data_IF_486861594514
#
_entry.id   IF_486861594514
#
_cell.length_a   1.000
_cell.length_b   1.000
_cell.length_c   1.000
_cell.angle_alpha   90.00
_cell.angle_beta   90.00
_cell.angle_gamma   90.00
#
_symmetry.space_group_name_H-M   'P 1'
#
loop_
_entity.id
_entity.type
_entity.pdbx_description
1 polymer ?
#
# COMPACT_ATOMS: atom_id res chain seq x y z
N UNK A 1 -14.92 -20.95 -20.86
CA UNK A 1 -16.35 -20.17 -20.41
C UNK A 1 -16.42 -19.17 -19.68
N UNK A 2 -16.36 -17.79 -20.49
CA UNK A 2 -16.31 -16.53 -20.14
C UNK A 2 -17.16 -16.29 -20.82
N UNK A 3 -17.93 -15.61 -19.81
CA UNK A 3 -19.72 -14.98 -20.56
C UNK A 3 -19.02 -13.65 -21.28
N UNK A 4 -19.38 -13.69 -22.58
CA UNK A 4 -19.97 -12.75 -23.55
C UNK A 4 -20.66 -11.39 -22.84
N UNK A 5 -20.27 -10.54 -22.13
CA UNK A 5 -20.85 -9.34 -21.74
C UNK A 5 -21.56 -8.28 -22.42
N UNK A 6 -22.71 -8.39 -22.98
CA UNK A 6 -22.90 -7.79 -23.71
C UNK A 6 -22.94 -6.27 -23.57
N UNK A 7 -22.51 -5.45 -24.25
CA UNK A 7 -21.74 -3.79 -24.48
C UNK A 7 -23.50 -2.83 -24.28
N UNK A 8 -24.59 -3.44 -24.23
CA UNK A 8 -26.22 -2.69 -24.05
C UNK A 8 -26.63 -2.48 -22.68
N UNK A 9 -25.41 -2.46 -21.73
CA UNK A 9 -25.99 -2.18 -20.04
C UNK A 9 -24.77 -1.12 -19.43
N UNK A 10 -25.07 -0.05 -20.23
CA UNK A 10 -24.62 1.40 -19.60
C UNK A 10 -25.16 1.97 -18.45
N UNK A 11 -26.75 1.25 -17.89
CA UNK A 11 -27.19 1.72 -16.51
C UNK A 11 -26.76 0.24 -16.01
N UNK A 12 -26.82 0.25 -14.92
CA UNK A 12 -26.45 -0.59 -13.68
C UNK A 12 -25.36 -0.51 -12.82
N UNK A 13 -24.74 0.10 -12.40
CA UNK A 13 -23.24 0.09 -11.52
C UNK A 13 -24.75 0.35 -9.91
N UNK A 14 -25.56 1.25 -10.48
CA UNK A 14 -26.21 0.92 -9.00
C UNK A 14 -27.12 -0.32 -8.69
N UNK A 15 -27.50 -1.19 -10.02
CA UNK A 15 -27.78 -2.97 -9.44
C UNK A 15 -26.70 -3.76 -9.11
N UNK A 16 -25.42 -3.31 -9.38
CA UNK A 16 -24.94 -4.80 -9.21
C UNK A 16 -24.20 -4.27 -7.73
N UNK A 17 -24.34 -3.00 -7.32
CA UNK A 17 -24.01 -2.54 -5.62
C UNK A 17 -25.04 -2.66 -4.54
N UNK A 18 -26.60 -2.70 -5.28
CA UNK A 18 -27.69 -2.40 -4.64
C UNK A 18 -27.77 -4.46 -4.16
N UNK A 19 -26.34 -5.37 -4.68
CA UNK A 19 -26.40 -6.52 -4.28
C UNK A 19 -25.67 -6.26 -3.39
N UNK A 20 -24.65 -5.24 -2.78
CA UNK A 20 -23.37 -5.51 -1.60
C UNK A 20 -24.51 -5.42 -0.55
N UNK A 21 -25.49 -6.63 -0.48
CA UNK A 21 -26.41 -7.25 1.08
C UNK A 21 -25.42 -6.55 2.15
N UNK A 22 -25.97 -6.25 3.57
CA UNK A 22 -25.64 -6.47 5.02
C UNK A 22 -25.02 -8.07 4.98
N UNK A 23 -23.74 -8.11 5.28
CA UNK A 23 -23.12 -9.83 5.72
C UNK A 23 -23.77 -9.84 6.85
N UNK A 24 -24.60 -10.96 6.51
CA UNK A 24 -26.16 -11.74 7.67
C UNK A 24 -25.39 -11.40 9.02
N UNK A 25 -26.41 -10.98 9.98
CA UNK A 25 -26.52 -11.00 11.13
C UNK A 25 -25.39 -9.75 11.65
N UNK A 26 -24.51 -8.83 10.98
CA UNK A 26 -23.46 -7.83 11.01
C UNK A 26 -23.84 -6.68 10.81
N UNK A 27 -23.35 -6.11 11.46
CA UNK A 27 -23.69 -4.47 11.01
C UNK A 27 -22.27 -3.11 11.31
N UNK A 28 -22.14 -2.07 10.86
CA UNK A 28 -21.05 -1.40 10.44
C UNK A 28 -21.57 -0.90 12.09
N UNK A 29 -20.58 -0.69 12.82
CA UNK A 29 -19.76 0.30 14.03
C UNK A 29 -18.97 1.15 13.87
N UNK A 30 -19.27 2.18 15.15
CA UNK A 30 -17.73 2.93 15.16
C UNK A 30 -17.54 3.29 16.65
N UNK A 31 -16.19 3.64 16.75
CA UNK A 31 -15.60 3.34 18.24
C UNK A 31 -14.97 4.90 17.94
N UNK A 32 -15.46 5.99 18.65
CA UNK A 32 -15.03 6.93 18.94
C UNK A 32 -13.69 7.12 20.01
N UNK A 33 -12.49 8.00 19.38
CA UNK A 33 -11.26 8.00 20.34
C UNK A 33 -11.69 9.29 21.44
N UNK A 34 -11.00 8.61 22.41
CA UNK A 34 -11.03 9.77 24.07
C UNK A 34 -10.43 11.51 23.34
N UNK A 35 -9.16 10.97 22.89
CA UNK A 35 -8.39 11.55 22.27
C UNK A 35 -7.86 12.55 21.29
N UNK A 36 -9.00 12.70 20.35
CA UNK A 36 -9.28 13.03 19.15
C UNK A 36 -10.28 12.91 18.89
N UNK A 37 -11.02 13.68 18.83
CA UNK A 37 -12.72 13.60 18.87
C UNK A 37 -13.09 13.25 17.65
N UNK A 38 -12.37 13.96 16.48
CA UNK A 38 -12.66 13.82 15.03
C UNK A 38 -12.10 12.35 14.09
N UNK A 39 -11.30 11.01 15.15
CA UNK A 39 -11.29 9.73 14.78
C UNK A 39 -12.35 8.76 15.53
N UNK A 40 -12.96 8.28 14.45
CA UNK A 40 -14.03 7.14 14.72
C UNK A 40 -13.53 6.47 13.61
N UNK A 41 -13.68 5.02 14.17
CA UNK A 41 -13.10 3.30 14.18
C UNK A 41 -13.82 2.59 13.62
N UNK A 42 -14.57 2.64 12.49
CA UNK A 42 -14.95 1.35 11.46
C UNK A 42 -15.00 0.01 12.10
N UNK A 43 -15.90 -0.61 12.16
CA UNK A 43 -15.52 -1.95 12.40
C UNK A 43 -16.91 -2.69 12.41
N UNK A 44 -16.74 -4.07 12.60
CA UNK A 44 -18.29 -4.73 12.10
C UNK A 44 -18.60 -5.35 13.39
N UNK A 45 -19.73 -5.37 13.72
CA UNK A 45 -20.53 -6.03 15.08
C UNK A 45 -21.26 -6.97 14.53
N UNK A 46 -21.18 -8.34 14.72
CA UNK A 46 -21.97 -9.60 14.39
C UNK A 46 -22.56 -9.91 15.80
N UNK A 47 -23.87 -10.17 15.52
CA UNK A 47 -25.32 -10.76 16.80
C UNK A 47 -24.61 -12.03 16.55
N UNK A 48 -24.80 -13.35 18.20
CA UNK A 48 -25.11 -14.04 18.10
C UNK A 48 -25.82 -14.49 18.92
N UNK A 49 -26.64 -15.68 18.98
CA UNK A 49 -27.35 -16.06 19.80
C UNK A 49 -27.23 -16.99 21.23
N UNK A 50 -25.61 -16.29 21.19
CA UNK A 50 -24.74 -16.54 22.79
C UNK A 50 -25.23 -15.90 23.84
N UNK A 51 -25.25 -16.74 25.32
CA UNK A 51 -26.13 -15.89 26.39
C UNK A 51 -24.88 -14.99 27.22
N UNK A 52 -23.70 -15.09 27.13
CA UNK A 52 -22.83 -14.48 27.31
C UNK A 52 -22.25 -13.65 26.83
N UNK A 53 -21.71 -13.58 25.57
CA UNK A 53 -21.07 -12.64 24.46
C UNK A 53 -21.95 -12.36 23.61
N UNK A 54 -23.51 -11.53 23.42
CA UNK A 54 -24.33 -11.10 22.14
C UNK A 54 -24.15 -10.45 20.96
N UNK A 55 -22.56 -9.81 21.25
CA UNK A 55 -22.01 -9.00 20.24
C UNK A 55 -20.47 -9.47 20.31
N UNK A 56 -20.30 -9.92 18.90
CA UNK A 56 -18.65 -10.21 18.71
C UNK A 56 -18.67 -8.81 17.60
N UNK A 57 -17.47 -8.13 18.26
CA UNK A 57 -16.91 -7.27 17.18
C UNK A 57 -15.53 -7.85 16.56
N UNK A 58 -15.25 -7.28 15.09
CA UNK A 58 -14.33 -8.02 14.03
C UNK A 58 -13.85 -6.99 13.51
N UNK A 59 -12.37 -6.86 13.17
CA UNK A 59 -11.71 -5.94 11.95
C UNK A 59 -12.88 -6.18 10.58
N UNK A 60 -13.11 -4.71 10.06
CA UNK A 60 -13.42 -4.37 9.18
C UNK A 60 -12.93 -3.53 8.14
N UNK A 61 -12.35 -3.67 6.84
CA UNK A 61 -11.76 -3.53 5.92
C UNK A 61 -12.78 -1.97 4.54
N UNK A 62 -13.37 -3.46 5.22
CA UNK A 62 -15.18 -2.73 4.14
C UNK A 62 -15.55 -0.97 3.80
N UNK A 63 -14.57 -0.07 4.81
CA UNK A 63 -14.98 0.64 4.81
C UNK A 63 -16.30 1.35 5.03
N UNK A 64 -16.98 2.48 4.25
CA UNK A 64 -17.94 3.12 4.35
C UNK A 64 -19.00 2.02 3.69
N UNK A 65 -18.41 1.43 2.29
CA UNK A 65 -19.41 0.44 1.91
C UNK A 65 -20.46 -0.30 2.86
N UNK A 66 -20.06 -0.71 3.74
CA UNK A 66 -21.05 -2.00 4.60
C UNK A 66 -21.79 -0.63 5.70
N UNK A 67 -21.68 0.45 5.69
CA UNK A 67 -22.73 1.17 6.19
C UNK A 67 -23.65 1.94 5.85
N UNK A 68 -24.92 1.32 6.25
CA UNK A 68 -26.18 1.48 6.17
C UNK A 68 -27.04 2.66 5.60
N UNK A 69 -26.05 3.44 6.39
CA UNK A 69 -26.38 4.59 6.68
C UNK A 69 -25.64 6.05 5.40
N UNK A 70 -24.63 5.62 4.50
CA UNK A 70 -23.69 6.32 3.67
C UNK A 70 -24.22 5.45 2.27
N UNK A 71 -24.97 7.07 2.02
CA UNK A 71 -25.07 7.01 -0.05
C UNK A 71 -24.03 7.31 -0.52
N UNK A 72 -22.98 6.09 -0.96
CA UNK A 72 -22.20 6.36 -1.75
C UNK A 72 -22.37 6.62 -3.43
N UNK A 73 -21.21 7.31 -3.96
CA UNK A 73 -21.22 8.29 -5.15
C UNK A 73 -19.56 7.92 -5.81
N UNK A 74 -19.77 7.20 -6.53
CA UNK A 74 -18.03 6.67 -7.48
C UNK A 74 -17.47 7.87 -7.89
N UNK A 75 -18.19 8.56 -8.08
CA UNK A 75 -18.10 10.35 -9.18
C UNK A 75 -17.32 11.21 -8.17
N UNK A 76 -17.56 10.92 -6.64
CA UNK A 76 -17.63 12.12 -5.47
C UNK A 76 -16.26 11.57 -4.81
N UNK A 77 -16.38 9.72 -5.07
CA UNK A 77 -15.26 9.21 -4.03
C UNK A 77 -15.67 8.95 -3.02
N UNK A 78 -15.28 8.61 -2.33
CA UNK A 78 -15.51 8.48 -0.51
C UNK A 78 -15.24 9.52 0.44
N UNK A 79 -16.11 9.35 1.64
CA UNK A 79 -15.93 10.61 2.69
C UNK A 79 -13.91 11.11 2.85
N UNK A 80 -13.45 11.99 2.41
CA UNK A 80 -12.37 12.07 3.25
C UNK A 80 -12.47 12.52 4.65
N UNK A 81 -12.06 11.10 5.35
CA UNK A 81 -11.88 11.83 7.18
C UNK A 81 -11.04 11.98 7.34
N UNK A 82 -9.51 12.03 6.72
CA UNK A 82 -8.22 12.59 7.46
C UNK A 82 -8.02 14.07 7.07
N UNK A 83 -9.20 14.75 6.30
CA UNK A 83 -8.83 16.28 6.10
C UNK A 83 -8.69 17.27 6.96
N UNK A 84 -9.44 17.04 7.83
CA UNK A 84 -9.46 17.67 9.10
C UNK A 84 -7.80 17.59 9.92
N UNK A 85 -7.76 16.24 10.36
CA UNK A 85 -6.53 16.20 10.67
C UNK A 85 -5.30 16.72 10.21
N UNK A 86 -5.41 16.51 8.95
CA UNK A 86 -3.99 16.58 7.87
C UNK A 86 -4.10 18.16 8.22
N UNK A 87 -5.40 18.92 7.77
CA UNK A 87 -5.55 20.76 7.98
C UNK A 87 -4.73 21.08 8.62
N UNK A 88 -5.38 20.73 9.95
CA UNK A 88 -4.82 21.52 11.46
C UNK A 88 -3.40 20.91 11.93
N UNK A 89 -2.87 19.72 10.58
CA UNK A 89 -1.73 19.48 11.44
C UNK A 89 -0.29 20.74 10.91
N UNK A 90 0.14 20.90 11.86
CA UNK A 90 1.49 21.96 11.66
C UNK A 90 3.07 21.19 10.29
N UNK A 91 3.42 21.95 9.57
CA UNK A 91 4.34 21.23 8.38
C UNK A 91 3.74 21.08 7.15
N UNK A 92 2.54 20.53 7.10
CA UNK A 92 1.88 20.56 6.08
C UNK A 92 1.23 21.61 5.06
N UNK A 93 1.24 21.55 3.99
CA UNK A 93 0.83 23.18 3.59
C UNK A 93 0.20 22.67 2.09
N UNK A 94 -1.35 23.43 0.88
CA UNK A 94 -1.57 23.26 -0.02
C UNK A 94 -0.65 23.35 -1.17
N UNK A 95 -0.22 22.92 -2.40
CA UNK A 95 0.53 23.49 -3.41
C UNK A 95 -0.62 23.04 -4.38
N UNK A 96 0.01 23.78 -5.81
CA UNK A 96 -0.67 23.22 -7.07
C UNK A 96 -0.26 21.35 -7.56
N UNK A 97 -0.38 20.73 -8.22
CA UNK A 97 -0.20 19.83 -8.73
C UNK A 97 0.98 19.96 -9.53
N UNK A 98 1.85 19.23 -10.06
CA UNK A 98 3.26 18.86 -10.79
C UNK A 98 2.88 18.93 -12.00
N UNK A 99 3.08 19.83 -12.92
CA UNK A 99 2.86 19.58 -14.54
C UNK A 99 3.50 18.48 -14.94
N UNK A 100 3.11 17.26 -15.19
CA UNK A 100 3.68 16.29 -15.96
C UNK A 100 3.62 16.58 -17.34
N UNK A 101 5.38 16.38 -17.75
CA UNK A 101 6.16 16.49 -18.47
C UNK A 101 5.90 14.93 -19.71
N UNK A 102 5.76 13.89 -19.07
CA UNK A 102 6.39 12.35 -19.30
C UNK A 102 4.61 12.21 -19.96
N UNK A 103 3.47 12.35 -19.20
CA UNK A 103 2.21 12.19 -19.38
C UNK A 103 1.50 12.49 -20.27
N UNK A 104 1.08 12.00 -21.55
CA UNK A 104 0.67 12.16 -22.63
C UNK A 104 -0.83 11.30 -22.56
N UNK A 105 -1.67 12.73 -21.89
CA UNK A 105 -3.34 12.95 -21.89
C UNK A 105 -3.86 12.68 -23.12
N UNK A 106 -3.20 12.51 -24.47
CA UNK A 106 -3.87 12.47 -25.66
C UNK A 106 -4.06 10.88 -25.99
N UNK A 107 -3.29 9.98 -25.21
CA UNK A 107 -3.85 8.37 -25.08
C UNK A 107 -4.90 7.92 -23.99
N UNK A 108 -5.51 8.78 -23.01
CA UNK A 108 -6.52 8.65 -22.61
C UNK A 108 -7.89 8.00 -23.44
N UNK A 109 -8.47 7.03 -23.04
CA UNK A 109 -9.13 6.45 -23.65
C UNK A 109 -10.77 6.05 -22.71
N UNK A 110 -10.22 6.12 -21.79
CA UNK A 110 -11.46 5.90 -20.28
C UNK A 110 -11.85 7.61 -19.89
N UNK A 111 -12.99 7.17 -19.16
CA UNK A 111 -13.51 8.31 -18.27
C UNK A 111 -12.51 9.08 -17.16
N UNK A 112 -12.18 9.87 -17.17
CA UNK A 112 -11.16 10.43 -16.28
C UNK A 112 -12.06 10.77 -14.91
N UNK A 113 -11.59 10.55 -13.60
CA UNK A 113 -12.37 11.28 -12.10
C UNK A 113 -12.92 12.49 -12.39
N UNK A 114 -14.24 13.08 -12.25
CA UNK A 114 -15.39 13.87 -12.43
C UNK A 114 -14.30 15.08 -11.33
N UNK A 115 -13.91 14.54 -9.78
CA UNK A 115 -13.77 15.58 -8.82
C UNK A 115 -12.48 15.92 -8.95
N UNK A 116 -11.22 15.93 -9.65
CA UNK A 116 -10.13 15.99 -9.07
C UNK A 116 -9.43 17.39 -8.47
N UNK A 117 -8.74 16.98 -7.56
CA UNK A 117 -8.30 18.23 -6.46
C UNK A 117 -7.87 18.98 -7.42
N UNK A 118 -7.85 20.15 -7.32
CA UNK A 118 -6.57 21.23 -7.82
C UNK A 118 -5.63 21.70 -7.79
N UNK A 119 -5.67 20.94 -5.90
CA UNK A 119 -4.52 21.67 -5.09
C UNK A 119 -4.09 20.63 -4.07
N UNK A 120 -3.20 20.30 -4.22
CA UNK A 120 -2.83 18.94 -2.81
C UNK A 120 -2.00 19.41 -1.81
N UNK A 121 -1.62 18.26 -0.93
CA UNK A 121 -1.12 18.29 0.31
C UNK A 121 0.40 18.23 0.06
N UNK A 122 1.48 18.68 0.66
CA UNK A 122 2.58 18.55 0.29
C UNK A 122 3.29 19.19 1.66
N UNK A 123 4.17 18.26 1.99
CA UNK A 123 5.04 19.05 3.50
C UNK A 123 5.63 20.01 2.90
N UNK A 124 5.90 21.30 4.07
CA UNK A 124 7.08 22.19 4.21
C UNK A 124 8.18 21.94 4.41
N UNK A 125 9.02 22.51 3.82
CA UNK A 125 10.40 22.12 3.57
C UNK A 125 11.41 22.02 4.71
N UNK A 126 11.34 22.93 5.80
CA UNK A 126 11.62 22.97 6.95
C UNK A 126 10.77 22.00 8.57
N UNK A 127 10.10 21.28 8.12
CA UNK A 127 9.01 20.78 8.65
C UNK A 127 8.88 19.13 8.26
N UNK A 128 8.24 18.29 9.07
CA UNK A 128 8.49 16.68 9.01
C UNK A 128 7.40 16.35 9.27
N UNK A 129 7.24 15.18 8.38
CA UNK A 129 5.90 15.42 8.58
C UNK A 129 4.97 13.38 8.46
N UNK A 130 5.93 12.81 8.55
CA UNK A 130 5.88 11.26 8.79
C UNK A 130 5.36 10.30 9.81
N UNK A 131 4.91 9.53 10.13
CA UNK A 131 5.04 8.76 11.11
C UNK A 131 5.89 8.66 12.03
N UNK A 132 6.93 8.13 11.13
CA UNK A 132 8.26 7.44 11.46
C UNK A 132 8.84 8.98 12.76
N UNK A 133 8.78 10.13 11.99
CA UNK A 133 9.74 11.42 12.43
C UNK A 133 8.36 11.32 13.68
N UNK A 134 7.46 11.94 13.54
CA UNK A 134 6.40 11.73 15.08
C UNK A 134 6.68 10.78 15.87
N UNK A 135 6.34 9.26 15.34
CA UNK A 135 6.84 8.75 16.60
C UNK A 135 8.03 8.67 17.28
N UNK A 136 9.29 9.10 17.15
CA UNK A 136 10.97 9.05 16.53
C UNK A 136 10.55 10.07 17.77
N UNK A 137 9.93 11.84 17.62
CA UNK A 137 9.63 12.69 18.70
C UNK A 137 8.78 12.52 19.75
N UNK A 138 8.36 11.32 20.28
CA UNK A 138 7.25 10.83 21.35
C UNK A 138 5.76 11.56 20.83
N UNK A 139 5.62 12.15 19.55
CA UNK A 139 4.29 12.61 19.46
C UNK A 139 3.64 11.06 18.46
N UNK A 140 2.20 10.91 19.39
CA UNK A 140 0.81 10.22 18.95
C UNK A 140 0.16 10.66 17.89
N UNK A 141 -0.21 10.43 16.76
CA UNK A 141 -1.00 11.39 15.78
C UNK A 141 -2.25 10.34 15.75
N UNK A 142 -3.28 11.33 15.00
CA UNK A 142 -4.73 10.68 15.01
C UNK A 142 -4.74 8.87 14.16
N UNK A 143 -3.29 9.01 13.49
CA UNK A 143 -3.24 7.64 12.69
C UNK A 143 -3.36 6.89 13.81
N UNK A 144 -2.04 6.90 14.58
CA UNK A 144 -1.57 6.08 16.12
C UNK A 144 -2.85 5.61 16.64
N UNK A 145 -3.85 6.56 17.12
CA UNK A 145 -4.68 6.17 18.08
C UNK A 145 -5.95 5.51 16.94
N UNK A 146 -6.34 5.41 15.96
CA UNK A 146 -7.07 5.16 14.91
C UNK A 146 -6.80 3.68 15.08
N UNK A 147 -5.13 3.03 14.49
CA UNK A 147 -4.57 2.17 14.90
C UNK A 147 -5.10 1.07 15.71
N UNK A 148 -4.45 1.76 17.14
CA UNK A 148 -4.67 1.31 18.61
C UNK A 148 -5.86 0.97 18.86
N UNK A 149 -6.96 1.87 18.53
CA UNK A 149 -8.69 0.89 18.25
C UNK A 149 -8.70 0.31 17.60
N UNK A 150 -8.40 0.02 16.33
CA UNK A 150 -9.07 -1.02 15.36
C UNK A 150 -8.06 -1.87 15.80
N UNK A 151 -7.36 -2.47 16.19
CA UNK A 151 -6.22 -3.32 16.70
C UNK A 151 -6.86 -4.25 18.00
N UNK A 152 -7.65 -3.42 18.58
CA UNK A 152 -8.42 -3.92 20.23
C UNK A 152 -9.30 -4.62 19.71
N UNK A 153 -10.19 -4.33 18.41
CA UNK A 153 -11.30 -4.92 18.17
C UNK A 153 -12.40 -5.27 19.32
N UNK A 154 -12.52 -4.13 20.08
CA UNK A 154 -13.29 -3.64 21.15
C UNK A 154 -13.09 -4.49 22.56
N UNK A 155 -11.85 -5.05 22.54
CA UNK A 155 -11.35 -6.34 23.73
C UNK A 155 -11.02 -5.38 25.10
N UNK A 156 -10.96 -3.81 25.14
CA UNK A 156 -10.91 -3.35 26.03
C UNK A 156 -12.41 -3.52 27.37
N UNK A 157 -13.35 -3.43 27.10
CA UNK A 157 -14.53 -4.17 27.58
C UNK A 157 -14.27 -5.70 28.45
N UNK A 158 -13.53 -6.20 27.40
CA UNK A 158 -13.15 -7.59 28.37
C UNK A 158 -11.80 -7.48 28.76
N UNK A 159 -11.32 -6.53 29.68
CA UNK A 159 -9.88 -6.40 30.30
C UNK A 159 -10.82 -6.83 31.68
N UNK A 160 -9.79 -7.57 32.65
CA UNK A 160 -9.84 -7.73 33.87
C UNK A 160 -10.84 -9.15 34.31
N UNK A 161 -11.49 -9.94 32.92
CA UNK A 161 -12.23 -10.91 32.26
C UNK A 161 -10.89 -11.96 31.98
N UNK A 162 -11.15 -12.02 30.76
CA UNK A 162 -10.37 -12.68 29.45
C UNK A 162 -8.78 -11.91 29.18
N UNK A 163 -8.97 -10.65 29.06
CA UNK A 163 -8.01 -9.62 28.14
C UNK A 163 -7.34 -9.22 29.52
N UNK A 164 -5.85 -9.52 30.17
CA UNK A 164 -4.90 -8.36 30.22
C UNK A 164 -4.97 -7.19 30.06
N UNK A 165 -4.76 -5.67 31.01
CA UNK A 165 -4.72 -4.70 30.56
C UNK A 165 -3.18 -4.28 29.79
N UNK A 166 -2.51 -5.44 30.22
CA UNK A 166 -1.27 -5.49 29.31
C UNK A 166 -0.98 -5.74 27.91
N UNK A 167 -2.54 -6.67 27.58
CA UNK A 167 -2.64 -7.13 25.91
C UNK A 167 -3.20 -5.94 25.44
N UNK A 168 -3.77 -4.58 25.71
CA UNK A 168 -4.33 -3.94 24.77
C UNK A 168 -3.43 -3.17 23.95
N UNK A 169 -3.48 -3.15 23.02
CA UNK A 169 -2.89 -2.52 21.95
C UNK A 169 -3.44 -0.32 22.55
N UNK A 170 -2.20 0.28 23.04
CA UNK A 170 -2.44 1.43 23.27
C UNK A 170 -2.02 2.17 21.91
N UNK A 171 -1.75 3.60 22.00
CA UNK A 171 -1.76 4.65 20.77
C UNK A 171 -0.02 4.75 21.33
N UNK A 172 0.72 4.80 22.72
CA UNK A 172 2.20 4.96 22.82
C UNK A 172 2.97 3.26 22.56
N UNK A 173 2.06 2.26 22.46
CA UNK A 173 2.38 0.96 21.99
C UNK A 173 2.71 0.95 20.45
N UNK A 174 2.00 1.36 19.65
CA UNK A 174 1.90 1.72 18.44
C UNK A 174 3.15 2.82 17.98
N UNK A 175 3.21 3.90 18.58
CA UNK A 175 4.53 4.68 18.54
C UNK A 175 5.33 4.29 18.55
N UNK A 176 5.70 3.73 19.58
CA UNK A 176 6.64 2.89 19.70
C UNK A 176 7.68 1.82 19.03
N UNK A 177 6.16 1.16 18.69
CA UNK A 177 6.72 -0.32 17.20
C UNK A 177 7.15 0.72 16.30
N UNK A 178 6.20 1.96 15.91
CA UNK A 178 6.99 3.21 14.45
C UNK A 178 8.08 3.21 14.80
N UNK A 179 8.27 4.21 16.13
CA UNK A 179 9.79 4.50 16.26
C UNK A 179 10.69 3.49 16.39
N UNK A 180 10.55 2.47 16.13
CA UNK A 180 11.62 1.59 16.58
C UNK A 180 11.96 0.97 15.13
N UNK A 181 11.12 1.23 14.00
CA UNK A 181 10.80 0.57 12.43
C UNK A 181 10.40 -0.53 12.09
N UNK A 182 10.13 -1.21 13.40
CA UNK A 182 9.06 -2.07 12.81
C UNK A 182 7.84 -2.33 13.10
N UNK A 183 7.21 -1.48 12.39
CA UNK A 183 5.67 -1.23 11.83
C UNK A 183 5.63 0.18 11.14
N UNK A 184 4.65 0.19 10.88
CA UNK A 184 4.77 1.91 9.32
C UNK A 184 3.05 1.36 9.82
N UNK A 185 2.65 2.92 9.68
CA UNK A 185 1.45 3.51 9.13
C UNK A 185 1.15 3.71 7.46
N UNK A 186 1.05 3.03 6.75
CA UNK A 186 1.47 3.62 4.72
C UNK A 186 0.29 4.56 4.91
N UNK A 187 0.14 6.15 5.14
CA UNK A 187 -1.15 7.27 5.28
C UNK A 187 -0.46 8.58 4.68
N UNK A 188 -0.50 8.04 2.98
CA UNK A 188 0.19 9.44 2.17
C UNK A 188 -1.27 10.32 2.54
N UNK A 189 -0.37 11.83 2.56
CA UNK A 189 -1.63 13.29 3.04
C UNK A 189 -2.28 13.26 2.22
N UNK A 190 -2.30 13.03 0.59
CA UNK A 190 -3.26 13.12 -0.12
C UNK A 190 -4.48 12.10 -0.63
N UNK A 191 -4.10 10.67 0.84
CA UNK A 191 -4.92 9.60 0.52
C UNK A 191 -6.13 10.14 1.88
N UNK A 192 -6.81 11.45 1.85
CA UNK A 192 -7.64 11.14 2.32
C UNK A 192 -8.93 10.85 2.81
N UNK A 193 -9.50 10.08 2.08
CA UNK A 193 -10.38 9.38 2.40
C UNK A 193 -10.06 7.69 3.15
N UNK A 194 -8.82 7.77 3.60
CA UNK A 194 -7.96 6.40 3.77
C UNK A 194 -8.61 6.42 5.56
N UNK A 195 -9.29 5.15 5.69
CA UNK A 195 -8.93 4.26 7.19
C UNK A 195 -7.76 3.72 7.80
N UNK A 196 -6.84 4.79 8.15
CA UNK A 196 -5.59 4.01 8.63
C UNK A 196 -5.42 2.37 9.22
N UNK A 197 -4.17 2.07 8.70
CA UNK A 197 -4.29 0.63 9.60
C UNK A 197 -2.72 0.44 9.92
N UNK A 198 -2.38 -0.28 10.72
CA UNK A 198 -0.91 -0.95 11.11
C UNK A 198 -0.59 -2.08 10.55
N UNK A 199 0.76 -1.88 9.75
CA UNK A 199 1.58 -3.54 9.47
C UNK A 199 2.88 -3.37 10.42
N UNK A 200 2.71 -4.24 10.79
CA UNK A 200 3.84 -5.09 12.01
C UNK A 200 3.69 -6.37 12.22
N UNK A 201 4.88 -6.73 13.35
CA UNK A 201 4.99 -8.24 13.68
C UNK A 201 4.08 -8.43 14.97
N UNK A 202 3.95 -7.45 15.50
CA UNK A 202 2.68 -6.81 17.18
C UNK A 202 1.52 -7.26 16.63
N UNK A 203 1.08 -6.79 15.61
CA UNK A 203 -0.53 -6.51 15.00
C UNK A 203 -0.95 -7.66 14.57
N UNK A 204 -2.37 -7.87 14.30
CA UNK A 204 -3.02 -8.43 13.51
C UNK A 204 -2.29 -8.71 12.19
N UNK A 205 -2.08 -9.87 11.44
CA UNK A 205 -1.51 -10.24 10.01
C UNK A 205 -2.34 -9.43 8.96
N UNK A 206 -1.91 -8.82 8.39
CA UNK A 206 -2.68 -8.10 7.31
C UNK A 206 -2.43 -8.24 5.70
N UNK A 207 -3.50 -8.67 4.89
CA UNK A 207 -3.81 -9.47 3.54
C UNK A 207 -3.39 -8.17 2.56
N UNK A 208 -2.89 -8.26 1.63
CA UNK A 208 -3.33 -7.38 0.11
C UNK A 208 -3.63 -8.11 -0.55
N UNK A 209 -4.60 -7.32 -1.23
CA UNK A 209 -4.92 -8.17 -2.91
C UNK A 209 -4.43 -6.96 -4.06
N UNK A 210 -4.14 -7.85 -5.07
CA UNK A 210 -3.76 -6.97 -6.46
C UNK A 210 -4.34 -7.09 -7.45
N UNK A 211 -4.76 -6.32 -7.89
CA UNK A 211 -5.65 -5.52 -8.59
C UNK A 211 -5.45 -4.61 -10.01
N UNK A 212 -5.65 -4.20 -10.91
CA UNK A 212 -5.51 -3.75 -12.07
C UNK A 212 -6.13 -4.36 -13.44
N UNK A 213 -5.88 -2.79 -14.16
CA UNK A 213 -5.90 -3.48 -16.15
C UNK A 213 -5.00 -4.06 -16.49
N UNK A 214 -5.32 -4.61 -17.40
CA UNK A 214 -4.98 -5.32 -18.08
C UNK A 214 -4.88 -4.96 -20.05
N UNK A 215 -3.48 -5.05 -20.88
CA UNK A 215 -3.49 -4.49 -21.78
C UNK A 215 -5.02 -4.45 -22.87
N UNK A 216 -5.94 -5.73 -22.40
CA UNK A 216 -6.42 -6.59 -23.45
C UNK A 216 -8.52 -5.69 -22.79
N UNK A 217 -8.44 -5.75 -21.70
CA UNK A 217 -10.02 -5.12 -21.10
C UNK A 217 -9.67 -4.77 -19.97
N UNK A 218 -10.25 -3.67 -19.88
CA UNK A 218 -11.03 -2.87 -18.51
C UNK A 218 -11.61 -1.60 -18.77
N UNK A 219 -12.31 -1.22 -18.47
CA UNK A 219 -13.68 0.09 -17.83
C UNK A 219 -12.99 0.22 -16.15
N UNK A 220 -13.27 1.86 -15.82
CA UNK A 220 -12.77 2.72 -15.28
C UNK A 220 -13.51 1.87 -13.64
N UNK A 221 -14.95 1.04 -13.81
CA UNK A 221 -16.02 0.63 -13.32
C UNK A 221 -15.74 -0.57 -12.58
N UNK A 222 -14.78 -1.57 -13.62
CA UNK A 222 -14.36 -2.54 -13.44
C UNK A 222 -13.50 -2.81 -12.25
N UNK A 223 -12.31 -1.84 -12.01
CA UNK A 223 -11.38 -2.21 -11.33
C UNK A 223 -11.64 -1.23 -10.09
N UNK A 224 -12.59 -0.55 -10.19
CA UNK A 224 -13.38 0.06 -8.95
C UNK A 224 -14.28 -0.99 -7.94
N UNK A 225 -14.95 -1.81 -8.67
CA UNK A 225 -15.65 -2.96 -8.54
C UNK A 225 -14.54 -4.26 -7.71
N UNK A 226 -13.60 -4.48 -7.99
CA UNK A 226 -12.29 -5.39 -8.01
C UNK A 226 -11.81 -5.08 -7.22
N UNK A 227 -11.56 -3.23 -6.66
CA UNK A 227 -11.41 -2.72 -5.23
C UNK A 227 -12.10 -3.03 -4.41
N UNK A 228 -13.59 -2.64 -4.29
CA UNK A 228 -15.21 -2.65 -3.54
C UNK A 228 -14.89 -4.20 -3.07
N UNK A 229 -14.63 -5.38 -3.59
CA UNK A 229 -14.78 -6.80 -4.08
C UNK A 229 -13.77 -7.37 -2.53
N UNK A 230 -12.61 -6.78 -2.95
CA UNK A 230 -11.26 -7.27 -2.25
C UNK A 230 -12.26 -6.99 -0.89
N UNK A 231 -11.89 -5.46 -0.75
CA UNK A 231 -11.70 -4.89 0.67
C UNK A 231 -13.04 -5.29 1.62
N UNK A 232 -14.15 -5.87 1.13
CA UNK A 232 -15.16 -6.61 0.91
C UNK A 232 -14.52 -7.96 1.82
N UNK A 233 -14.14 -8.55 1.60
CA UNK A 233 -13.64 -9.82 2.09
C UNK A 233 -12.37 -9.71 2.80
N UNK A 234 -12.22 -8.71 3.32
CA UNK A 234 -10.70 -8.58 4.33
C UNK A 234 -9.79 -8.36 3.67
N UNK A 235 -9.73 -7.85 2.70
CA UNK A 235 -8.15 -7.23 2.16
C UNK A 235 -7.58 -5.95 3.14
N UNK A 236 -6.36 -5.79 3.77
CA UNK A 236 -6.28 -4.48 4.46
C UNK A 236 -5.41 -3.80 3.83
N UNK A 237 -4.88 -4.24 2.78
CA UNK A 237 -4.26 -3.04 1.60
C UNK A 237 -4.68 -3.39 0.25
N UNK A 238 -4.61 -2.63 -0.90
CA UNK A 238 -4.77 -3.04 -2.21
C UNK A 238 -3.49 -2.64 -2.54
N UNK A 239 -3.21 -3.45 -4.22
CA UNK A 239 -1.95 -2.76 -4.97
C UNK A 239 -2.73 -2.71 -6.55
N UNK A 240 -2.98 -1.51 -7.13
CA UNK A 240 -2.96 -1.07 -8.24
C UNK A 240 -1.78 -1.40 -9.17
N UNK A 241 -1.53 -3.02 -9.72
CA UNK A 241 -0.79 -3.32 -10.72
C UNK A 241 -0.75 -3.30 -12.20
N UNK A 242 -2.02 -2.48 -12.20
CA UNK A 242 -2.58 -2.26 -13.73
C UNK A 242 -1.29 -1.41 -14.66
N UNK A 243 -1.27 -2.30 -15.75
CA UNK A 243 -0.13 -1.55 -16.86
C UNK A 243 -0.74 -1.30 -18.49
N UNK A 244 -0.13 -1.42 -19.11
CA UNK A 244 -0.44 -0.09 -20.58
C UNK A 244 -1.42 1.25 -20.47
N UNK A 245 -2.43 1.52 -21.43
CA UNK A 245 -2.57 3.35 -21.29
C UNK A 245 -3.51 2.97 -20.02
N UNK A 246 -3.99 4.28 -19.77
CA UNK A 246 -4.83 4.82 -18.94
C UNK A 246 -4.71 4.46 -17.37
N UNK A 247 -3.24 4.06 -17.22
CA UNK A 247 -3.17 3.70 -15.52
C UNK A 247 -3.28 4.72 -14.52
N UNK A 248 -2.61 5.90 -15.16
CA UNK A 248 -2.83 7.39 -14.03
C UNK A 248 -4.59 7.56 -13.77
N UNK A 249 -5.53 7.77 -14.66
CA UNK A 249 -6.94 7.91 -14.77
C UNK A 249 -7.73 6.98 -13.90
N UNK A 250 -7.54 5.47 -14.07
CA UNK A 250 -7.75 4.28 -13.47
C UNK A 250 -6.98 4.62 -12.35
N UNK A 251 -6.27 4.79 -11.79
CA UNK A 251 -5.70 4.67 -9.99
C UNK A 251 -6.37 6.09 -9.80
N UNK A 252 -6.83 6.92 -10.10
CA UNK A 252 -7.16 8.38 -9.48
C UNK A 252 -8.63 7.57 -9.20
N UNK A 253 -9.58 6.98 -10.11
CA UNK A 253 -10.78 6.35 -9.36
C UNK A 253 -10.58 5.38 -8.54
N UNK A 254 -9.66 4.79 -8.31
CA UNK A 254 -9.37 3.87 -7.05
C UNK A 254 -8.84 4.49 -5.95
N UNK A 255 -8.00 5.28 -5.75
CA UNK A 255 -7.52 5.96 -4.59
C UNK A 255 -8.71 6.73 -4.24
N UNK A 256 -9.19 7.60 -4.78
CA UNK A 256 -10.84 7.95 -4.46
C UNK A 256 -11.68 7.49 -4.01
N UNK A 257 -11.64 5.95 -3.98
CA UNK A 257 -12.21 4.94 -3.88
C UNK A 257 -12.26 3.71 -3.17
N UNK A 258 -11.10 4.22 -2.19
CA UNK A 258 -10.14 2.92 -1.38
C UNK A 258 -10.28 3.82 0.30
N UNK A 259 -10.98 2.91 0.77
CA UNK A 259 -10.95 3.48 2.79
C UNK A 259 -9.68 2.60 2.77
N UNK A 260 -8.70 1.77 2.24
CA UNK A 260 -7.56 0.87 2.46
C UNK A 260 -6.38 1.84 1.68
N UNK A 261 -5.18 1.44 2.26
CA UNK A 261 -4.08 1.83 1.98
C UNK A 261 -3.71 0.93 0.57
N UNK A 262 -3.38 1.92 -0.74
CA UNK A 262 -3.36 2.03 -2.14
C UNK A 262 -1.72 1.64 -2.43
N UNK A 263 -1.33 0.80 -2.68
CA UNK A 263 0.04 0.67 -3.43
C UNK A 263 0.28 0.43 -4.67
N UNK A 264 1.51 0.75 -5.09
CA UNK A 264 2.06 0.37 -6.72
C UNK A 264 3.25 -0.13 -6.68
N UNK A 265 3.28 -0.36 -8.24
CA UNK A 265 5.16 -0.28 -8.38
C UNK A 265 5.33 0.70 -9.50
N UNK A 266 6.08 1.92 -9.05
CA UNK A 266 6.21 3.14 -9.94
C UNK A 266 7.08 2.71 -11.46
N UNK A 267 7.31 1.40 -11.42
CA UNK A 267 8.34 1.36 -12.63
C UNK A 267 7.53 0.67 -13.82
N UNK A 268 6.32 0.37 -13.32
CA UNK A 268 5.47 -0.25 -14.20
C UNK A 268 5.01 1.00 -15.20
N UNK A 269 4.72 1.69 -14.28
CA UNK A 269 4.36 3.39 -15.42
C UNK A 269 5.26 3.91 -15.97
N UNK A 270 6.38 4.15 -15.32
CA UNK A 270 7.34 4.52 -16.12
C UNK A 270 7.40 3.57 -17.58
N UNK A 271 7.71 2.38 -17.39
CA UNK A 271 7.96 1.64 -18.70
C UNK A 271 6.47 1.91 -19.46
N UNK A 272 5.33 2.04 -19.64
CA UNK A 272 4.47 2.72 -20.39
C UNK A 272 4.64 4.43 -20.57
N UNK A 273 5.77 5.07 -20.18
CA UNK A 273 6.16 6.17 -20.63
C UNK A 273 7.32 6.23 -21.47
N UNK A 274 7.80 5.45 -21.19
CA UNK A 274 8.58 4.84 -22.65
C UNK A 274 8.32 3.68 -23.95
N UNK A 275 7.14 3.83 -23.66
CA UNK A 275 6.82 2.76 -24.75
C UNK A 275 7.25 1.21 -24.56
N UNK A 276 6.77 0.75 -23.42
CA UNK A 276 7.54 -0.83 -22.97
C UNK A 276 9.48 -0.90 -23.08
N UNK A 277 10.10 0.11 -23.52
CA UNK A 277 11.64 0.08 -23.95
C UNK A 277 12.23 0.26 -22.58
N UNK A 278 12.52 -0.84 -22.21
CA UNK A 278 12.94 -0.89 -20.27
C UNK A 278 14.88 -0.15 -20.78
N UNK A 279 15.29 -0.32 -21.58
CA UNK A 279 16.76 0.46 -21.68
C UNK A 279 16.27 1.93 -22.50
N UNK A 280 15.18 2.55 -22.19
CA UNK A 280 14.95 3.98 -22.69
C UNK A 280 14.22 4.81 -20.96
N UNK A 281 14.54 3.71 -20.16
CA UNK A 281 14.53 4.32 -18.62
C UNK A 281 15.11 5.28 -18.33
N UNK A 282 14.76 6.61 -17.29
CA UNK A 282 15.95 7.21 -16.79
C UNK A 282 15.26 7.87 -15.57
N UNK A 283 16.34 8.17 -14.90
CA UNK A 283 16.05 9.13 -13.66
C UNK A 283 14.88 9.61 -13.42
N UNK A 284 14.89 10.84 -14.62
CA UNK A 284 14.06 11.45 -14.73
C UNK A 284 12.18 11.25 -15.25
N UNK A 285 11.71 10.04 -15.82
CA UNK A 285 11.25 9.76 -15.79
C UNK A 285 10.41 9.01 -14.70
N UNK A 286 11.32 8.40 -14.00
CA UNK A 286 11.22 7.31 -13.04
C UNK A 286 10.42 8.85 -11.90
N UNK A 287 11.43 9.61 -11.56
CA UNK A 287 11.19 10.89 -10.72
C UNK A 287 9.66 11.12 -10.51
N UNK A 288 9.72 11.70 -12.23
CA UNK A 288 8.48 12.33 -12.19
C UNK A 288 6.94 11.68 -11.86
N UNK A 289 7.07 10.24 -11.93
CA UNK A 289 6.14 8.83 -12.00
C UNK A 289 6.15 8.98 -10.58
N UNK A 290 7.25 8.76 -9.54
CA UNK A 290 6.61 8.89 -7.74
C UNK A 290 5.93 10.17 -7.66
N UNK A 291 6.64 11.47 -8.10
CA UNK A 291 5.36 12.41 -7.73
C UNK A 291 4.55 12.42 -8.16
N UNK A 292 3.74 12.50 -9.68
CA UNK A 292 2.64 12.27 -9.87
C UNK A 292 1.92 11.20 -8.96
N UNK A 293 2.26 9.93 -8.67
CA UNK A 293 1.73 8.97 -7.82
C UNK A 293 1.48 8.97 -6.52
N UNK A 294 2.26 10.07 -6.15
CA UNK A 294 2.22 10.70 -4.56
C UNK A 294 1.41 12.06 -4.44
N UNK A 295 1.42 12.58 -5.45
CA UNK A 295 0.05 13.67 -5.47
C UNK A 295 -0.98 13.11 -5.81
N UNK A 296 -1.27 12.02 -6.31
CA UNK A 296 -2.57 11.10 -5.80
C UNK A 296 -2.57 10.72 -5.05
N UNK A 297 -2.01 10.11 -3.90
CA UNK A 297 -2.12 9.78 -2.92
C UNK A 297 -2.06 7.88 -2.97
N UNK A 298 -1.40 7.53 -3.48
CA UNK A 298 -0.28 6.39 -3.57
C UNK A 298 0.76 6.23 -2.26
N UNK A 299 0.13 5.19 -1.23
CA UNK A 299 0.51 5.28 0.10
C UNK A 299 1.75 4.49 0.32
N UNK A 300 2.18 3.70 -0.82
CA UNK A 300 3.53 2.67 -0.48
C UNK A 300 3.44 2.61 -2.26
N UNK A 301 5.04 2.46 -2.23
CA UNK A 301 5.96 2.08 -3.36
C UNK A 301 6.57 0.72 -3.11
N UNK A 302 6.25 -0.09 -3.95
CA UNK A 302 7.47 -1.62 -4.48
C UNK A 302 8.75 -0.55 -5.14
N UNK A 303 9.69 -0.79 -4.86
CA UNK A 303 10.87 0.19 -5.80
C UNK A 303 11.82 -1.05 -5.33
N UNK A 304 12.48 -1.71 -6.94
CA UNK A 304 13.48 -3.09 -6.68
C UNK A 304 14.68 -2.22 -6.87
N UNK A 305 14.74 -1.62 -5.89
CA UNK A 305 16.43 -1.07 -5.64
C UNK A 305 17.35 -2.41 -5.25
N UNK A 306 17.16 -2.88 -4.63
CA UNK A 306 17.92 -4.18 -4.11
C UNK A 306 18.69 -4.97 -5.63
N UNK A 307 18.05 -4.99 -6.56
CA UNK A 307 18.49 -5.36 -8.25
C UNK A 307 19.63 -4.56 -8.61
N UNK A 308 20.78 -4.92 -7.68
CA UNK A 308 22.23 -4.81 -8.49
C UNK A 308 22.80 -5.13 -9.24
N UNK A 309 23.65 -4.39 -10.06
CA UNK A 309 24.33 -5.15 -11.65
C UNK A 309 25.28 -6.43 -11.06
N UNK A 310 26.16 -6.77 -9.89
CA UNK A 310 27.02 -7.26 -9.50
C UNK A 310 25.81 -8.85 -9.26
N UNK A 311 24.83 -8.41 -8.76
CA UNK A 311 23.48 -9.87 -8.55
C UNK A 311 23.19 -10.63 -10.04
N UNK A 312 22.93 -9.70 -10.83
CA UNK A 312 22.55 -10.54 -12.07
C UNK A 312 23.00 -11.78 -12.22
N UNK A 313 24.14 -11.73 -12.89
CA UNK A 313 25.16 -13.07 -13.17
C UNK A 313 24.51 -13.94 -12.36
N UNK A 314 24.36 -14.28 -10.65
CA UNK A 314 24.33 -14.89 -9.80
C UNK A 314 22.60 -15.41 -10.27
N UNK A 315 22.05 -15.36 -10.89
CA UNK A 315 20.61 -15.45 -11.43
C UNK A 315 20.90 -16.75 -12.66
N UNK A 316 22.20 -16.74 -12.86
CA UNK A 316 22.44 -17.46 -14.50
C UNK A 316 21.76 -18.91 -14.29
N UNK A 317 22.24 -19.38 -13.71
CA UNK A 317 22.19 -20.75 -12.77
C UNK A 317 20.64 -21.02 -12.22
N UNK A 318 19.48 -20.30 -12.25
CA UNK A 318 18.65 -20.74 -11.64
C UNK A 318 17.21 -21.46 -12.66
N UNK A 319 16.77 -22.25 -12.34
CA UNK A 319 15.80 -23.16 -12.87
C UNK A 319 14.53 -22.23 -13.88
N UNK A 320 14.10 -20.87 -12.55
CA UNK A 320 13.26 -19.89 -13.24
C UNK A 320 13.72 -18.41 -13.31
N UNK A 321 15.35 -18.35 -13.40
CA UNK A 321 15.78 -17.23 -13.44
C UNK A 321 14.97 -16.18 -12.36
N UNK A 322 14.96 -14.97 -12.97
CA UNK A 322 14.39 -13.41 -12.08
C UNK A 322 12.72 -13.63 -13.02
N UNK A 323 11.86 -14.00 -11.89
CA UNK A 323 10.45 -14.16 -12.49
C UNK A 323 9.62 -12.92 -11.74
N UNK A 324 10.14 -11.65 -11.04
CA UNK A 324 9.87 -10.36 -10.97
C UNK A 324 9.87 -9.61 -11.68
N UNK A 325 8.72 -9.24 -12.52
CA UNK A 325 8.50 -8.24 -13.79
C UNK A 325 9.31 -7.34 -13.26
N UNK A 326 8.95 -6.35 -12.28
CA UNK A 326 9.83 -5.08 -12.10
C UNK A 326 11.23 -5.43 -11.52
N UNK A 327 11.70 -6.56 -11.17
CA UNK A 327 12.91 -6.86 -11.29
C UNK A 327 14.10 -7.22 -12.24
N UNK A 328 12.99 -7.51 -13.68
CA UNK A 328 13.66 -7.99 -14.43
C UNK A 328 13.28 -6.93 -15.23
N UNK A 329 12.89 -5.83 -15.74
CA UNK A 329 12.56 -4.54 -16.12
C UNK A 329 14.08 -4.03 -15.47
N UNK A 330 14.73 -4.17 -14.21
CA UNK A 330 15.44 -3.29 -13.80
C UNK A 330 16.97 -4.16 -14.30
N UNK A 331 17.06 -5.06 -14.23
CA UNK A 331 18.23 -6.33 -15.00
C UNK A 331 18.48 -5.87 -16.24
N UNK A 332 17.12 -5.94 -17.10
CA UNK A 332 17.26 -5.66 -18.52
C UNK A 332 17.81 -3.97 -18.59
N UNK A 333 17.60 -3.26 -17.87
CA UNK A 333 18.30 -2.03 -18.05
C UNK A 333 19.63 -2.17 -17.97
N UNK A 334 19.51 -2.33 -16.89
CA UNK A 334 21.50 -2.45 -16.10
C UNK A 334 22.17 -3.13 -17.04
N UNK A 335 21.76 -4.06 -17.50
CA UNK A 335 22.49 -5.03 -18.77
C UNK A 335 22.73 -4.15 -20.10
N UNK A 336 21.92 -3.44 -20.52
CA UNK A 336 22.26 -2.65 -21.81
C UNK A 336 22.47 -1.86 -21.65
N UNK A 337 22.68 -0.65 -20.65
CA UNK A 337 23.78 0.22 -19.91
C UNK A 337 25.23 -0.33 -19.55
N UNK A 338 25.16 -1.57 -18.57
CA UNK A 338 26.59 -1.58 -18.24
C UNK A 338 26.66 -0.44 -16.72
N UNK A 339 25.10 -0.43 -16.22
CA UNK A 339 25.41 0.51 -15.22
C UNK A 339 24.60 -0.16 -13.96
N UNK A 340 25.04 0.84 -12.99
CA UNK A 340 24.37 0.01 -11.57
C UNK A 340 23.19 0.91 -11.57
N UNK A 341 22.28 -0.25 -10.56
CA UNK A 341 20.60 0.50 -10.88
C UNK A 341 20.51 1.45 -10.45
N UNK A 342 19.66 2.36 -11.38
CA UNK A 342 19.77 4.11 -11.21
C UNK A 342 18.54 4.29 -10.04
N UNK A 343 18.31 2.94 -9.75
CA UNK A 343 16.80 3.32 -8.04
C UNK A 343 17.69 3.16 -6.85
N UNK A 344 18.62 2.20 -7.63
CA UNK A 344 20.07 2.01 -6.27
C UNK A 344 20.83 3.65 -6.13
N UNK A 345 21.10 3.74 -7.35
CA UNK A 345 22.12 5.07 -7.17
C UNK A 345 21.23 6.52 -6.40
N UNK A 346 19.78 6.78 -7.04
CA UNK A 346 19.08 7.89 -6.61
C UNK A 346 18.40 7.47 -5.27
N UNK A 347 18.81 6.68 -4.40
CA UNK A 347 17.64 6.16 -3.52
C UNK A 347 17.69 7.60 -2.39
N UNK A 348 18.29 8.19 -1.70
CA UNK A 348 18.42 9.02 -1.29
C UNK A 348 17.62 10.34 -1.60
N UNK A 349 17.32 10.69 -3.07
CA UNK A 349 16.44 11.49 -3.65
C UNK A 349 14.89 10.63 -3.88
N UNK A 350 15.04 9.30 -3.68
CA UNK A 350 13.58 9.19 -3.55
C UNK A 350 12.99 8.95 -2.42
N UNK A 351 14.19 9.00 -1.55
CA UNK A 351 13.59 8.93 0.20
C UNK A 351 13.12 10.60 0.16
N UNK A 352 13.49 11.86 -0.29
CA UNK A 352 13.60 12.73 -0.14
C UNK A 352 11.67 13.13 -0.77
N UNK A 353 12.02 12.57 -2.16
CA UNK A 353 10.08 12.59 -2.59
C UNK A 353 8.90 11.68 -1.63
N UNK A 354 9.11 10.76 -1.09
CA UNK A 354 8.70 9.68 -0.42
C UNK A 354 7.79 10.79 1.18
N UNK A 355 8.96 11.16 1.62
CA UNK A 355 9.07 11.76 2.47
C UNK A 355 7.95 12.87 2.59
N UNK A 356 7.87 13.97 1.47
CA UNK A 356 7.43 15.14 1.03
C UNK A 356 5.35 14.92 1.42
N UNK A 357 5.30 13.75 1.34
CA UNK A 357 4.17 13.02 0.92
C UNK A 357 3.68 12.03 2.10
N UNK A 358 4.47 11.38 2.92
CA UNK A 358 4.58 10.29 4.04
C UNK A 358 4.16 9.07 2.80
N UNK A 359 4.62 8.94 2.29
CA UNK A 359 4.69 7.71 1.56
C UNK A 359 5.74 6.48 1.64
N UNK A 360 5.43 5.17 1.86
CA UNK A 360 6.60 4.30 2.96
C UNK A 360 7.09 3.21 1.62
N UNK A 361 8.15 2.92 2.16
CA UNK A 361 9.16 2.03 0.87
C UNK A 361 8.10 0.21 1.59
N UNK A 362 7.93 -0.11 0.10
CA UNK A 362 7.96 -1.41 0.43
C UNK A 362 9.27 -1.66 -0.53
N UNK A 363 9.98 -2.51 -0.18
CA UNK A 363 11.34 -2.52 -0.46
C UNK A 363 11.38 -3.91 -1.16
N UNK A 364 11.41 -4.03 -2.72
CA UNK A 364 11.11 -4.96 -3.83
C UNK A 364 11.69 -6.37 -3.79
N UNK A 365 11.58 -7.50 -4.09
CA UNK A 365 11.87 -8.14 -3.90
C UNK A 365 12.41 -8.81 -5.34
N UNK A 366 13.05 -8.17 -6.15
CA UNK A 366 13.11 -8.34 -7.37
C UNK A 366 13.78 -9.79 -7.76
N UNK A 367 14.83 -10.22 -6.83
CA UNK A 367 15.35 -11.58 -7.05
C UNK A 367 14.63 -12.62 -6.28
N UNK A 368 13.82 -12.38 -5.99
CA UNK A 368 13.03 -13.80 -5.84
C UNK A 368 12.95 -15.11 -6.28
N UNK A 369 12.58 -16.71 -5.45
CA UNK A 369 13.10 -17.33 -6.17
C UNK A 369 11.21 -17.22 -6.75
N UNK A 370 11.38 -18.33 -8.32
CA UNK A 370 10.54 -18.57 -8.86
C UNK A 370 9.29 -20.18 -8.82
N UNK A 371 11.02 -20.55 -8.13
CA UNK A 371 10.46 -21.97 -7.90
C UNK A 371 11.26 -22.93 -6.56
N UNK A 372 10.74 -23.80 -6.26
CA UNK A 372 11.65 -24.04 -4.67
C UNK A 372 12.84 -24.97 -5.07
N UNK A 373 13.30 -25.02 -6.36
CA UNK A 373 14.50 -24.98 -6.44
C UNK A 373 15.64 -24.15 -6.18
N UNK A 374 15.05 -22.42 -6.51
CA UNK A 374 16.09 -21.49 -6.25
C UNK A 374 15.92 -20.85 -5.46
N UNK A 375 14.92 -21.18 -3.85
CA UNK A 375 14.55 -20.60 -2.70
C UNK A 375 16.08 -21.03 -2.09
N UNK A 376 16.12 -19.95 -1.17
CA UNK A 376 17.15 -19.28 -0.57
C UNK A 376 18.88 -19.56 -1.04
N UNK A 377 19.10 -19.22 -2.19
CA UNK A 377 20.01 -19.08 -3.01
C UNK A 377 20.67 -17.66 -2.97
N UNK A 378 21.98 -17.71 -3.44
CA UNK A 378 22.68 -16.17 -3.05
C UNK A 378 22.34 -15.45 -3.59
N UNK A 379 21.69 -15.24 -5.04
CA UNK A 379 21.09 -14.10 -5.24
C UNK A 379 19.97 -13.54 -4.76
N UNK A 380 19.21 -14.38 -3.87
CA UNK A 380 18.42 -13.85 -3.25
C UNK A 380 18.36 -13.22 -1.53
N UNK A 381 19.77 -13.92 -1.24
CA UNK A 381 20.21 -13.09 0.00
C UNK A 381 21.18 -11.76 -0.02
N UNK A 382 21.68 -11.88 -1.46
CA UNK A 382 22.59 -10.79 -1.84
C UNK A 382 21.44 -9.19 -1.63
N UNK A 383 20.63 -9.66 -2.43
CA UNK A 383 19.25 -8.68 -2.38
C UNK A 383 18.88 -8.49 -0.96
N UNK A 384 18.65 -9.23 -0.35
CA UNK A 384 17.77 -9.10 1.28
C UNK A 384 18.89 -8.09 2.15
N UNK A 385 20.21 -8.53 2.13
CA UNK A 385 21.28 -7.64 2.82
C UNK A 385 21.21 -6.28 2.22
N UNK A 386 21.18 -6.03 0.54
CA UNK A 386 21.05 -4.52 0.13
C UNK A 386 19.67 -4.18 0.68
N UNK A 387 18.51 -4.40 0.59
CA UNK A 387 17.47 -4.17 1.41
C UNK A 387 17.61 -3.73 2.94
N UNK A 388 18.22 -4.07 3.66
CA UNK A 388 18.53 -3.88 5.02
C UNK A 388 19.67 -2.66 4.55
N UNK A 389 20.49 -2.62 4.22
CA UNK A 389 21.39 -1.10 4.19
C UNK A 389 20.43 -0.15 3.33
N UNK A 390 19.47 -0.16 2.31
CA UNK A 390 18.59 0.60 2.20
C UNK A 390 17.78 1.23 3.40
N UNK A 391 17.35 0.50 4.10
CA UNK A 391 16.31 0.64 4.71
C UNK A 391 16.68 1.55 5.95
N UNK A 392 18.22 1.53 6.18
CA UNK A 392 19.06 2.40 6.91
C UNK A 392 19.01 3.98 6.49
N UNK A 393 19.32 3.68 5.29
CA UNK A 393 18.77 5.14 4.41
C UNK A 393 17.97 5.90 4.74
N UNK A 394 16.97 5.31 4.12
CA UNK A 394 15.08 5.56 4.42
C UNK A 394 14.77 6.15 5.83
N UNK A 395 15.39 4.96 7.08
CA UNK A 395 15.08 5.59 8.17
C UNK A 395 16.35 6.94 8.54
N UNK A 396 17.41 7.36 7.86
CA UNK A 396 18.12 8.81 8.09
C UNK A 396 16.80 10.11 7.77
N UNK A 397 16.21 9.65 6.38
CA UNK A 397 14.88 10.77 5.85
C UNK A 397 13.91 10.31 6.70
N UNK A 398 13.48 9.38 7.69
CA UNK A 398 12.19 9.80 8.82
C UNK A 398 11.57 8.72 7.56
N UNK A 399 11.77 8.23 6.45
CA UNK A 399 10.51 7.13 5.22
C UNK A 399 10.59 5.72 6.26
N UNK A 400 8.77 5.36 5.87
CA UNK A 400 8.72 4.10 6.93
C UNK A 400 8.85 3.13 5.42
N UNK A 401 9.37 1.95 6.56
CA UNK A 401 9.90 0.68 5.36
C UNK A 401 8.93 -0.31 6.00
N UNK A 402 8.80 -1.26 4.63
CA UNK A 402 8.67 -2.85 5.06
C UNK A 402 9.39 -3.33 3.64
N UNK A 403 9.17 -4.66 4.27
CA UNK A 403 10.74 -5.40 3.21
C UNK A 403 9.64 -6.50 2.24
N UNK A 404 9.93 -6.88 0.93
CA UNK A 404 9.27 -7.68 0.49
C UNK A 404 10.39 -8.86 0.73
N UNK A 405 9.20 -9.93 1.21
CA UNK A 405 9.66 -11.43 1.06
C UNK A 405 9.23 -12.26 -0.12
N UNK A 406 10.32 -13.74 -0.02
CA UNK A 406 10.24 -14.57 -1.20
C UNK A 406 8.82 -15.00 -1.28
N UNK A 407 8.58 -15.83 -3.01
CA UNK A 407 7.72 -16.54 -3.14
C UNK A 407 7.44 -18.19 -3.22
N UNK A 408 8.71 -18.36 -3.63
CA UNK A 408 8.35 -20.36 -3.81
C UNK A 408 9.39 -20.28 -2.98
N UNK A 409 9.05 -21.10 -1.91
CA UNK A 409 9.88 -21.55 -0.98
C UNK A 409 9.10 -22.73 -0.35
N UNK A 410 10.15 -24.23 0.21
CA UNK A 410 9.82 -25.09 0.89
C UNK A 410 9.62 -24.86 2.03
N UNK A 411 8.54 -25.98 3.09
CA UNK A 411 8.14 -25.34 4.17
C UNK A 411 9.82 -25.43 5.25
N UNK A 412 10.66 -26.44 5.01
CA UNK A 412 11.63 -26.30 5.54
C UNK A 412 12.80 -25.41 5.84
N UNK A 413 12.58 -24.35 4.63
CA UNK A 413 13.55 -23.39 4.48
C UNK A 413 12.54 -22.25 4.67
N UNK A 414 11.35 -22.00 5.22
CA UNK A 414 10.93 -20.86 5.84
C UNK A 414 11.40 -20.14 6.88
N UNK A 415 11.96 -20.98 7.77
CA UNK A 415 12.29 -20.12 9.16
C UNK A 415 13.51 -19.16 8.73
N UNK A 416 14.23 -20.37 7.89
CA UNK A 416 15.67 -19.37 7.73
C UNK A 416 15.36 -17.91 6.99
N UNK A 417 14.41 -18.13 6.21
CA UNK A 417 13.84 -16.77 5.66
C UNK A 417 13.94 -15.53 6.71
N UNK A 418 12.71 -16.15 7.21
CA UNK A 418 11.86 -15.24 8.52
C UNK A 418 13.41 -14.56 9.23
N UNK A 419 14.42 -15.74 10.07
CA UNK A 419 15.46 -15.36 11.07
C UNK A 419 16.31 -14.50 10.21
N UNK A 420 17.05 -15.20 8.75
CA UNK A 420 17.94 -13.58 7.95
C UNK A 420 17.03 -12.56 7.46
N UNK A 421 16.07 -12.44 7.37
CA UNK A 421 15.38 -11.09 7.41
C UNK A 421 15.16 -10.02 8.49
N UNK A 422 14.81 -10.73 9.69
CA UNK A 422 14.84 -10.57 10.94
C UNK A 422 16.34 -9.83 11.16
N UNK A 423 17.72 -10.32 10.86
CA UNK A 423 18.97 -10.27 11.29
C UNK A 423 19.14 -9.42 10.49
N UNK A 424 19.24 -9.01 9.61
CA UNK A 424 19.72 -7.98 7.71
C UNK A 424 18.71 -6.57 8.02
N UNK A 425 17.51 -6.97 7.75
CA UNK A 425 16.57 -6.37 7.93
C UNK A 425 15.99 -5.30 9.14
N UNK A 426 16.39 -5.57 10.62
CA UNK A 426 16.55 -5.15 11.98
C UNK A 426 14.92 -5.29 12.46
N UNK A 427 14.34 -6.71 12.20
CA UNK A 427 12.87 -6.73 12.48
C UNK A 427 11.87 -5.40 11.57
N UNK A 428 12.11 -4.82 10.29
CA UNK A 428 11.26 -4.75 9.83
C UNK A 428 10.06 -5.50 9.51
N UNK A 429 8.66 -4.57 9.07
CA UNK A 429 7.99 -5.53 8.78
C UNK A 429 7.95 -5.95 7.53
N UNK A 430 7.98 -7.58 6.97
CA UNK A 430 7.62 -8.30 6.25
C UNK A 430 6.29 -7.79 5.28
N UNK A 431 6.69 -8.18 4.21
CA UNK A 431 5.27 -8.34 3.03
C UNK A 431 5.96 -9.48 2.45
N UNK A 432 5.27 -10.79 2.92
CA UNK A 432 5.29 -11.77 1.82
C UNK A 432 4.73 -11.68 0.48
N UNK A 433 5.25 -11.76 -0.72
CA UNK A 433 4.32 -11.80 -2.06
C UNK A 433 3.79 -13.17 -2.06
N UNK A 434 2.36 -13.78 -2.18
CA UNK A 434 2.34 -15.08 -2.83
C UNK A 434 1.88 -14.94 -4.32
N UNK A 435 3.66 -15.31 -5.22
CA UNK A 435 3.32 -15.74 -6.41
C UNK A 435 2.48 -16.14 -7.29
N UNK A 436 1.54 -15.37 -7.31
CA UNK A 436 0.55 -15.74 -8.34
C UNK A 436 1.39 -15.88 -9.86
N UNK A 437 1.69 -17.47 -9.89
CA UNK A 437 1.85 -17.94 -11.53
C UNK A 437 0.64 -17.46 -12.31
N UNK A 438 0.38 -16.87 -12.81
CA UNK A 438 -0.73 -16.36 -13.99
C UNK A 438 -0.50 -17.27 -14.82
#
# INVERSE_FOLDING_TARGET
MLKKLNKENKKNISDSLSKFKRLPKSKKVYFKSERFKEVNVGMREITLEDQDIKNLIVYDTSGFYSDQNYNHSYEKGLKSIRSDWLTNRKGIKETSKTKLRFLDHSKCKVRTFPSIPNKILKRDQMSEITQLYFARNNIVTEEMEYCAIRENEGREKLVGKFIKKEDIVTPEFVRNEIASGRAIIPSNINHKELEPMIIGQNFLVKINANIGNSAVISDVYDEVEKLIWSIRWGSDTIMDLSTGDNIHYIREWIIRNSPVPVGTVPIYQALEKVNGVAEELNWEIFKETLIEQAEQGVDYFTIHAGVRLPFIPMTVDRLTGIVSRGGSIIAKWCLAHHKENFLYTNFEEICGIMKDYDVSFSLGDGLRPGSIHDANDESQFAELKTLGDLTDIAWKFNVQVMIEGPGHVPIQKIKENVDLQKKYCKECSILHSRAVSN
#
